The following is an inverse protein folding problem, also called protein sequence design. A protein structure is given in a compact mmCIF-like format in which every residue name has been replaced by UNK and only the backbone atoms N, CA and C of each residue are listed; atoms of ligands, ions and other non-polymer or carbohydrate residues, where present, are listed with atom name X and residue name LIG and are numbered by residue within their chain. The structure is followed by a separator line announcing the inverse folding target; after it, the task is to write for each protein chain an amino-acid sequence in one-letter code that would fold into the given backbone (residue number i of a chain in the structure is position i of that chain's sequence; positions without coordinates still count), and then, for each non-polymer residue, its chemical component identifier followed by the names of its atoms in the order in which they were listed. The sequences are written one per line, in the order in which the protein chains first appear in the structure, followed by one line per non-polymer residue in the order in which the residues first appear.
data_IF_909583947299
#
_entry.id   IF_909583947299
#
_cell.length_a   1.000
_cell.length_b   1.000
_cell.length_c   1.000
_cell.angle_alpha   90.00
_cell.angle_beta   90.00
_cell.angle_gamma   90.00
#
_symmetry.space_group_name_H-M   'P 1'
#
loop_
_entity.id
_entity.type
_entity.pdbx_description
1 polymer ?
#
# COMPACT_ATOMS: atom_id res chain seq x y z
N UNK A 1 27.43 -13.21 -51.30
CA UNK A 1 26.04 -12.31 -51.12
C UNK A 1 24.92 -12.98 -50.90
N UNK A 2 24.18 -12.66 -49.17
CA UNK A 2 23.11 -13.25 -48.99
C UNK A 2 23.06 -14.21 -48.17
N UNK A 3 23.64 -14.12 -46.96
CA UNK A 3 23.20 -15.52 -46.04
C UNK A 3 23.37 -14.72 -44.63
N UNK A 4 23.76 -13.54 -44.18
CA UNK A 4 23.17 -13.46 -42.89
C UNK A 4 22.13 -12.18 -42.42
N UNK A 5 21.29 -11.90 -43.26
CA UNK A 5 19.87 -10.80 -42.93
C UNK A 5 18.98 -11.69 -42.32
N UNK A 6 19.01 -12.81 -41.89
CA UNK A 6 17.46 -13.75 -41.71
C UNK A 6 17.29 -13.80 -40.19
N UNK A 7 18.59 -13.76 -39.45
CA UNK A 7 18.52 -14.32 -38.03
C UNK A 7 18.09 -13.29 -36.97
N UNK A 8 18.16 -11.89 -37.45
CA UNK A 8 17.94 -10.50 -36.81
C UNK A 8 16.21 -10.01 -36.68
N UNK A 9 15.28 -11.31 -37.63
CA UNK A 9 14.06 -10.59 -37.69
C UNK A 9 12.97 -11.58 -36.58
N UNK A 10 13.76 -13.02 -36.44
CA UNK A 10 13.22 -14.01 -35.84
C UNK A 10 13.61 -13.97 -34.43
N UNK A 11 14.64 -13.11 -33.83
CA UNK A 11 15.12 -12.59 -32.07
C UNK A 11 14.15 -11.33 -32.04
N UNK A 12 13.77 -10.73 -32.85
CA UNK A 12 12.80 -9.12 -32.43
C UNK A 12 11.37 -9.79 -32.50
N UNK A 13 10.96 -11.13 -32.98
CA UNK A 13 10.01 -11.35 -32.95
C UNK A 13 9.37 -12.06 -31.28
N UNK A 14 10.40 -13.03 -31.34
CA UNK A 14 10.54 -13.44 -29.42
C UNK A 14 10.41 -12.38 -28.54
N UNK A 15 10.23 -11.03 -28.11
CA UNK A 15 10.24 -10.38 -27.35
C UNK A 15 8.98 -9.81 -27.16
N UNK A 16 7.94 -9.86 -28.50
CA UNK A 16 6.18 -9.47 -28.22
C UNK A 16 5.74 -10.90 -27.94
N UNK A 17 6.45 -12.36 -27.24
CA UNK A 17 5.19 -12.94 -27.09
C UNK A 17 5.09 -13.44 -25.69
N UNK A 18 4.71 -12.40 -24.63
CA UNK A 18 3.89 -12.92 -23.69
C UNK A 18 3.42 -11.89 -22.41
N UNK A 19 3.20 -10.54 -23.32
CA UNK A 19 2.16 -9.93 -22.68
C UNK A 19 0.83 -10.87 -23.21
N UNK A 20 0.69 -11.69 -22.60
CA UNK A 20 -0.88 -12.35 -22.50
C UNK A 20 -1.71 -11.23 -21.20
N UNK A 21 -1.72 -10.14 -21.75
CA UNK A 21 -2.95 -9.50 -20.96
C UNK A 21 -3.60 -10.19 -21.65
N UNK A 22 -4.79 -10.93 -20.55
CA UNK A 22 -5.58 -11.47 -20.17
C UNK A 22 -6.74 -9.69 -19.61
N UNK A 23 -7.11 -9.21 -21.08
CA UNK A 23 -7.92 -8.31 -20.61
C UNK A 23 -9.07 -8.21 -19.58
N UNK A 24 -8.38 -8.17 -18.59
CA UNK A 24 -9.36 -8.23 -17.66
C UNK A 24 -10.63 -7.15 -17.92
N UNK A 25 -11.90 -7.59 -18.11
CA UNK A 25 -12.77 -6.51 -18.53
C UNK A 25 -12.62 -5.26 -17.50
N UNK A 26 -12.98 -4.42 -18.05
CA UNK A 26 -12.49 -3.11 -17.14
C UNK A 26 -13.70 -3.32 -16.14
N UNK A 27 -14.84 -3.49 -16.43
CA UNK A 27 -16.46 -3.84 -15.82
C UNK A 27 -15.90 -4.76 -14.85
N UNK A 28 -15.20 -5.94 -14.88
CA UNK A 28 -15.15 -6.62 -13.55
C UNK A 28 -14.09 -6.59 -12.59
N UNK A 29 -13.57 -5.37 -12.11
CA UNK A 29 -12.36 -4.99 -11.49
C UNK A 29 -13.47 -3.95 -10.60
N UNK A 30 -13.04 -4.10 -8.79
CA UNK A 30 -14.09 -3.59 -8.36
C UNK A 30 -14.10 -1.97 -7.45
N UNK A 31 -13.93 -1.48 -8.61
CA UNK A 31 -13.70 -0.08 -8.61
C UNK A 31 -14.29 0.96 -7.36
N UNK A 32 -15.37 0.73 -7.40
CA UNK A 32 -16.52 1.54 -6.68
C UNK A 32 -16.09 0.97 -4.99
N UNK A 33 -15.63 -0.61 -4.85
CA UNK A 33 -14.73 -0.45 -3.18
C UNK A 33 -13.24 0.01 -3.06
N UNK A 34 -12.77 0.30 -3.68
CA UNK A 34 -11.55 1.06 -3.81
C UNK A 34 -11.71 2.98 -3.24
N UNK A 35 -12.32 3.53 -4.21
CA UNK A 35 -12.78 4.78 -4.36
C UNK A 35 -13.62 4.89 -3.14
N UNK A 36 -14.39 4.00 -2.25
CA UNK A 36 -15.32 4.69 -0.93
C UNK A 36 -13.84 4.25 0.15
N UNK A 37 -13.32 2.89 0.11
CA UNK A 37 -12.42 2.80 1.44
C UNK A 37 -11.28 3.86 1.43
N UNK A 38 -10.66 4.03 -0.16
CA UNK A 38 -9.14 4.97 -0.27
C UNK A 38 -9.41 6.31 -1.00
N UNK A 39 -10.43 7.03 0.01
CA UNK A 39 -10.63 8.33 -0.62
C UNK A 39 -9.79 8.83 -1.54
N UNK A 40 -8.95 9.08 -1.47
CA UNK A 40 -7.44 9.74 -2.35
C UNK A 40 -7.19 9.09 -3.43
N UNK A 41 -7.94 7.92 -3.81
CA UNK A 41 -7.79 7.05 -4.92
C UNK A 41 -9.17 7.48 -5.70
N UNK A 42 -9.01 8.23 -7.11
CA UNK A 42 -9.86 8.19 -7.80
C UNK A 42 -10.07 7.23 -8.81
N UNK A 43 -10.74 7.21 -10.02
CA UNK A 43 -11.27 6.18 -10.81
C UNK A 43 -10.58 5.61 -12.07
N UNK A 44 -9.58 7.27 -12.33
CA UNK A 44 -8.80 7.11 -13.51
C UNK A 44 -7.80 6.22 -13.35
N UNK A 45 -6.95 6.63 -12.25
CA UNK A 45 -5.33 5.93 -11.57
C UNK A 45 -6.02 4.33 -11.32
N UNK A 46 -7.39 3.81 -10.53
CA UNK A 46 -7.40 2.81 -10.60
C UNK A 46 -7.80 1.87 -12.08
N UNK A 47 -8.46 2.56 -12.82
CA UNK A 47 -8.21 1.86 -14.20
C UNK A 47 -6.79 1.79 -15.16
N UNK A 48 -6.00 3.00 -14.89
CA UNK A 48 -4.98 2.95 -15.09
C UNK A 48 -4.09 1.38 -14.33
N UNK A 49 -4.19 1.28 -13.38
CA UNK A 49 -3.59 -0.08 -12.88
C UNK A 49 -4.17 -1.30 -13.37
N UNK A 50 -5.13 -1.32 -13.51
CA UNK A 50 -6.14 -2.19 -14.16
C UNK A 50 -5.89 -2.80 -15.65
N UNK A 51 -5.66 -1.58 -16.14
CA UNK A 51 -4.88 -1.92 -17.82
C UNK A 51 -3.63 -2.37 -18.27
N UNK A 52 -2.78 -2.30 -16.91
CA UNK A 52 -1.65 -2.61 -16.41
C UNK A 52 -1.83 -4.19 -15.99
N UNK A 53 -2.73 -4.72 -15.90
CA UNK A 53 -2.85 -5.96 -15.34
C UNK A 53 -3.08 -6.65 -14.54
N UNK A 54 -3.08 -5.73 -13.71
CA UNK A 54 -3.59 -5.84 -12.14
C UNK A 54 -4.60 -6.25 -11.93
N UNK A 55 -5.31 -7.13 -10.88
CA UNK A 55 -6.86 -7.56 -10.82
C UNK A 55 -7.03 -6.91 -9.32
N UNK A 56 -8.23 -6.95 -8.75
CA UNK A 56 -8.89 -6.29 -7.42
C UNK A 56 -7.93 -6.84 -6.52
N UNK A 57 -7.28 -7.73 -6.16
CA UNK A 57 -6.42 -8.69 -5.22
C UNK A 57 -5.20 -7.92 -5.11
N UNK A 58 -4.75 -7.81 -6.23
CA UNK A 58 -3.24 -7.08 -6.83
C UNK A 58 -3.47 -5.45 -6.26
N UNK A 59 -4.44 -5.08 -6.68
CA UNK A 59 -4.63 -3.52 -6.47
C UNK A 59 -4.81 -2.95 -4.85
N UNK A 60 -5.67 -4.05 -4.16
CA UNK A 60 -5.75 -4.02 -2.92
C UNK A 60 -4.87 -3.77 -1.91
N UNK A 61 -3.93 -5.26 -1.96
CA UNK A 61 -2.39 -4.95 -1.41
C UNK A 61 -1.78 -3.78 -1.62
N UNK A 62 -1.52 -3.58 -2.99
CA UNK A 62 -0.88 -1.97 -3.03
C UNK A 62 -1.30 -1.07 -2.32
N UNK A 63 -2.69 -0.42 -2.55
CA UNK A 63 -3.35 0.46 -1.83
C UNK A 63 -3.00 0.20 -0.37
N UNK A 64 -2.99 -0.96 0.46
CA UNK A 64 -3.12 -1.37 1.77
C UNK A 64 -1.41 -0.87 1.91
N UNK A 65 -0.63 -1.25 1.13
CA UNK A 65 0.71 -0.77 2.02
C UNK A 65 1.16 0.72 1.83
N UNK A 66 0.71 1.14 0.62
CA UNK A 66 1.18 2.35 0.19
C UNK A 66 0.26 3.19 1.34
N UNK A 67 -0.88 3.23 1.78
CA UNK A 67 -2.00 3.41 2.76
C UNK A 67 -1.21 3.79 4.10
N UNK A 68 -0.51 2.85 4.36
CA UNK A 68 0.05 2.83 5.61
C UNK A 68 2.26 3.20 5.93
N UNK A 69 2.56 3.28 4.39
CA UNK A 69 3.75 3.56 4.74
C UNK A 69 4.27 4.80 4.32
N UNK A 70 3.11 6.15 4.78
CA UNK A 70 3.49 7.31 4.11
C UNK A 70 4.68 7.86 2.99
N UNK A 71 4.19 6.63 1.96
CA UNK A 71 5.04 6.18 0.69
C UNK A 71 3.59 6.82 -0.21
N UNK A 72 4.07 7.66 -1.97
CA UNK A 72 3.13 8.34 -2.44
C UNK A 72 3.79 6.62 -3.90
N UNK A 73 2.79 6.35 -4.31
CA UNK A 73 2.67 5.50 -5.46
C UNK A 73 3.43 6.79 -6.36
N UNK A 74 4.46 6.02 -6.90
CA UNK A 74 4.61 6.78 -8.49
C UNK A 74 4.75 5.83 -9.70
N UNK A 75 5.03 6.30 -10.92
CA UNK A 75 5.06 5.16 -12.22
C UNK A 75 6.58 3.99 -12.22
N UNK A 76 7.60 4.42 -11.62
CA UNK A 76 8.52 3.73 -11.26
C UNK A 76 8.03 2.00 -10.78
N UNK A 77 7.58 2.69 -9.28
CA UNK A 77 7.27 1.72 -8.11
C UNK A 77 6.17 0.70 -9.04
N UNK A 78 5.24 1.37 -9.48
CA UNK A 78 3.91 0.74 -10.46
C UNK A 78 4.39 -0.37 -11.57
N UNK A 79 5.48 -0.01 -12.14
CA UNK A 79 5.88 -0.97 -13.16
C UNK A 79 6.57 -1.87 -12.67
N UNK A 80 7.53 -1.68 -11.96
CA UNK A 80 8.02 -2.41 -10.74
C UNK A 80 7.03 -3.44 -10.59
N UNK A 81 6.37 -3.32 -9.74
CA UNK A 81 5.33 -4.15 -9.20
C UNK A 81 4.48 -4.84 -9.93
N UNK A 82 4.05 -3.94 -10.87
CA UNK A 82 3.43 -5.02 -12.49
C UNK A 82 4.27 -6.34 -12.93
N UNK A 83 5.93 -5.47 -12.88
CA UNK A 83 7.04 -6.94 -13.74
C UNK A 83 6.98 -8.07 -12.42
N UNK A 84 6.32 -8.16 -10.80
CA UNK A 84 6.93 -8.51 -9.62
C UNK A 84 5.45 -8.68 -9.22
N UNK A 85 4.29 -8.93 -9.87
CA UNK A 85 2.59 -8.56 -9.17
C UNK A 85 2.67 -9.74 -8.28
N UNK A 86 3.24 -11.51 -8.49
CA UNK A 86 3.15 -12.24 -7.73
C UNK A 86 4.03 -12.78 -6.59
N UNK A 87 4.91 -11.71 -6.44
CA UNK A 87 5.70 -11.46 -5.89
C UNK A 87 5.00 -10.21 -4.36
N UNK A 88 3.98 -9.58 -4.62
CA UNK A 88 4.22 -8.52 -4.08
C UNK A 88 4.01 -8.48 -2.96
N UNK A 89 3.33 -9.22 -2.21
CA UNK A 89 3.40 -9.97 -0.60
C UNK A 89 4.58 -9.94 -0.17
N UNK A 90 5.80 -10.00 -0.75
CA UNK A 90 6.99 -10.08 -0.41
C UNK A 90 7.73 -8.67 -0.24
N UNK A 91 7.13 -7.87 -0.41
CA UNK A 91 7.64 -6.18 -0.58
C UNK A 91 7.67 -5.61 0.99
N UNK A 92 6.27 -6.31 1.26
CA UNK A 92 6.09 -5.15 3.08
C UNK A 92 7.21 -4.66 3.75
N UNK A 93 8.39 -4.95 3.48
CA UNK A 93 9.84 -4.50 4.32
C UNK A 93 9.97 -3.34 3.58
N UNK A 94 9.78 -3.09 2.18
CA UNK A 94 9.78 -1.80 1.45
C UNK A 94 8.98 -0.56 2.04
N UNK A 95 7.45 -0.68 2.47
CA UNK A 95 6.35 -0.13 3.20
C UNK A 95 6.75 -0.51 4.88
N UNK A 96 8.11 -0.77 5.04
CA UNK A 96 8.36 -0.70 6.63
C UNK A 96 6.97 -1.61 7.66
N UNK A 97 5.97 -2.60 6.65
CA UNK A 97 5.15 -3.06 7.06
C UNK A 97 5.35 -4.55 7.81
N UNK A 98 4.40 -5.12 8.66
CA UNK A 98 4.59 -6.21 8.65
C UNK A 98 4.00 -7.45 8.32
N UNK A 99 4.57 -8.75 8.12
CA UNK A 99 4.00 -9.76 7.10
C UNK A 99 2.37 -10.67 7.80
N UNK A 100 1.83 -9.41 8.75
CA UNK A 100 0.44 -9.56 9.34
C UNK A 100 -0.82 -8.82 9.12
N UNK A 101 -1.71 -9.77 9.00
CA UNK A 101 -3.32 -9.07 9.45
C UNK A 101 -3.81 -9.00 10.43
N UNK A 102 -4.14 -8.46 11.36
CA UNK A 102 -5.17 -8.71 12.49
C UNK A 102 -5.97 -10.10 12.29
N UNK A 103 -6.36 -10.80 13.76
CA UNK A 103 -7.54 -11.49 13.53
C UNK A 103 -8.76 -10.50 12.96
N UNK A 104 -8.87 -9.52 13.41
CA UNK A 104 -10.05 -8.74 13.11
C UNK A 104 -9.91 -7.71 12.11
N UNK A 105 -8.94 -7.16 11.88
CA UNK A 105 -8.85 -6.22 11.00
C UNK A 105 -7.43 -6.17 10.11
N UNK A 106 -7.48 -5.36 8.82
CA UNK A 106 -6.19 -4.69 8.94
C UNK A 106 -5.34 -3.82 9.75
N UNK A 107 -3.97 -3.97 9.82
CA UNK A 107 -3.00 -2.80 10.40
C UNK A 107 -3.21 -1.52 9.75
N UNK A 108 -3.60 -0.32 10.96
CA UNK A 108 -3.56 0.66 10.42
C UNK A 108 -2.66 1.22 11.65
N UNK A 109 -1.89 1.83 10.96
CA UNK A 109 -0.58 2.81 11.74
C UNK A 109 -1.56 3.94 12.13
N UNK A 110 -0.83 4.42 13.23
CA UNK A 110 -2.06 6.21 13.66
C UNK A 110 -1.20 7.36 13.68
N UNK A 111 0.21 7.13 13.48
CA UNK A 111 0.96 8.16 13.43
C UNK A 111 0.03 9.19 12.21
N UNK A 112 0.36 10.57 12.55
CA UNK A 112 0.65 11.83 11.72
C UNK A 112 1.01 11.07 10.28
N UNK A 113 1.17 11.45 9.21
CA UNK A 113 1.62 11.73 7.78
C UNK A 113 2.98 12.09 7.98
N UNK A 114 3.92 11.54 7.81
CA UNK A 114 4.79 12.36 7.02
C UNK A 114 6.36 12.39 6.16
N UNK A 115 6.45 12.87 5.29
CA UNK A 115 7.76 12.61 4.04
C UNK A 115 8.90 11.60 5.15
N UNK A 116 9.08 10.39 4.16
CA UNK A 116 9.92 9.56 4.34
C UNK A 116 10.98 9.18 3.64
N UNK A 117 12.30 8.30 4.24
CA UNK A 117 13.18 8.44 3.19
C UNK A 117 12.79 6.70 3.48
N UNK A 118 13.06 6.24 1.93
CA UNK A 118 12.58 4.79 1.40
C UNK A 118 14.37 4.21 0.90
N UNK A 119 14.69 3.25 1.32
CA UNK A 119 14.84 1.90 0.34
C UNK A 119 14.54 1.88 -1.30
N UNK A 120 15.59 1.87 -2.20
CA UNK A 120 14.92 1.45 -3.30
C UNK A 120 14.17 0.01 -3.17
N UNK A 121 13.00 -0.25 -3.98
CA UNK A 121 12.50 -1.53 -4.19
C UNK A 121 13.47 -2.82 -4.58
N UNK A 122 13.16 -3.35 -3.89
CA UNK A 122 13.52 -5.04 -3.86
C UNK A 122 15.16 -4.80 -3.72
N UNK A 123 16.31 -3.71 -2.94
CA UNK A 123 17.54 -3.83 -2.80
C UNK A 123 17.95 -4.45 -2.02
N UNK A 124 19.25 -5.19 -1.69
CA UNK A 124 19.63 -6.24 -0.63
C UNK A 124 20.06 -5.67 0.48
N UNK A 125 20.98 -4.75 -0.14
CA UNK A 125 21.76 -3.95 0.82
C UNK A 125 21.75 -2.31 0.45
N UNK A 126 21.24 -1.43 1.91
CA UNK A 126 21.01 0.09 1.55
C UNK A 126 21.40 0.48 2.89
N UNK A 127 22.77 1.54 3.01
CA UNK A 127 22.64 1.93 4.86
C UNK A 127 23.01 3.64 4.10
N UNK A 128 21.89 4.24 4.29
CA UNK A 128 21.67 5.90 4.39
C UNK A 128 21.24 6.49 6.06
N UNK A 129 22.29 7.75 6.08
CA UNK A 129 21.91 8.27 6.72
C UNK A 129 21.57 9.90 6.53
N UNK A 130 20.23 10.23 7.02
CA UNK A 130 19.96 11.49 6.35
C UNK A 130 20.06 13.05 7.37
N UNK A 131 20.61 13.67 7.63
CA UNK A 131 20.53 14.80 8.67
C UNK A 131 19.67 15.82 8.34
N UNK A 132 19.06 16.48 9.42
CA UNK A 132 18.02 17.63 9.04
C UNK A 132 18.07 18.26 10.74
N UNK A 133 17.43 19.47 10.41
CA UNK A 133 17.15 20.64 11.33
C UNK A 133 16.29 19.88 12.76
N UNK A 134 17.18 19.47 13.89
CA UNK A 134 16.70 19.46 14.86
C UNK A 134 16.72 17.43 14.84
N UNK A 135 17.26 17.02 13.70
CA UNK A 135 17.37 15.71 13.73
C UNK A 135 17.83 14.51 12.50
N UNK A 136 17.99 13.46 12.73
CA UNK A 136 18.45 12.52 12.28
C UNK A 136 17.33 11.06 11.96
N UNK A 137 17.93 10.28 10.45
CA UNK A 137 16.82 9.79 9.45
C UNK A 137 18.00 8.78 9.21
N UNK A 138 17.54 7.42 9.34
CA UNK A 138 18.67 6.09 9.43
C UNK A 138 17.75 4.97 8.46
N UNK A 139 18.24 4.66 7.69
CA UNK A 139 17.84 3.29 7.00
C UNK A 139 18.41 1.79 6.57
N UNK A 140 18.36 1.36 7.22
CA UNK A 140 19.57 0.06 6.85
C UNK A 140 18.62 -1.54 6.24
N UNK A 141 19.04 -1.95 5.56
CA UNK A 141 18.89 -3.35 4.96
C UNK A 141 19.98 -4.05 4.48
N UNK A 142 19.80 -5.09 5.05
CA UNK A 142 20.77 -6.35 4.66
C UNK A 142 20.12 -7.67 4.83
N UNK A 143 19.98 -7.80 3.82
CA UNK A 143 19.08 -8.76 3.06
C UNK A 143 17.74 -8.99 3.45
N UNK A 144 17.05 -10.06 4.44
CA UNK A 144 15.42 -9.64 4.99
C UNK A 144 15.54 -8.99 5.53
N UNK A 145 16.42 -8.17 6.07
CA UNK A 145 16.41 -7.21 7.63
C UNK A 145 16.68 -5.61 7.09
N UNK A 146 15.61 -5.05 7.83
CA UNK A 146 15.17 -3.89 7.46
C UNK A 146 15.32 -3.05 9.17
N UNK A 147 15.60 -2.00 8.92
CA UNK A 147 16.00 -1.25 9.83
C UNK A 147 15.99 0.15 9.93
N UNK A 148 14.65 0.81 10.35
CA UNK A 148 14.22 2.24 10.45
C UNK A 148 14.42 2.77 11.41
N UNK A 149 15.19 3.80 11.47
CA UNK A 149 15.23 5.25 12.85
C UNK A 149 14.90 6.40 12.47
N UNK A 150 13.98 6.92 13.19
CA UNK A 150 13.97 8.54 13.15
C UNK A 150 13.80 9.15 14.36
N UNK A 151 14.21 10.39 14.36
CA UNK A 151 14.67 11.26 15.66
C UNK A 151 14.48 12.97 15.02
N UNK A 152 13.43 13.47 15.54
CA UNK A 152 13.56 14.74 15.93
C UNK A 152 13.35 15.65 17.34
N UNK A 153 14.33 16.20 17.94
CA UNK A 153 14.17 16.51 18.98
C UNK A 153 13.41 17.72 19.08
N UNK A 154 13.44 18.50 17.87
CA UNK A 154 12.74 19.97 17.79
C UNK A 154 10.75 19.73 17.79
N UNK A 155 10.41 18.60 16.98
CA UNK A 155 9.22 18.07 16.84
C UNK A 155 9.11 17.06 18.20
N UNK A 156 10.24 16.33 19.21
CA UNK A 156 9.76 15.31 20.08
C UNK A 156 9.50 13.86 19.42
N UNK A 157 9.48 13.84 18.04
CA UNK A 157 9.41 12.72 17.45
C UNK A 157 9.80 11.77 17.42
N UNK A 158 10.13 10.21 17.84
CA UNK A 158 11.18 9.47 17.82
C UNK A 158 9.76 7.86 16.87
N UNK A 159 10.71 7.56 15.99
CA UNK A 159 10.02 6.52 15.49
C UNK A 159 11.05 5.09 14.93
N UNK A 160 10.58 4.01 14.88
CA UNK A 160 11.42 3.15 15.06
C UNK A 160 10.95 1.73 14.08
N UNK A 161 11.37 1.15 13.27
CA UNK A 161 10.70 -0.14 12.80
C UNK A 161 12.11 -0.93 12.18
N UNK A 162 12.27 -2.08 13.11
CA UNK A 162 12.83 -3.20 12.86
C UNK A 162 11.68 -4.53 12.32
N UNK A 163 12.39 -4.90 10.83
CA UNK A 163 11.43 -6.12 10.78
C UNK A 163 13.04 -7.00 10.70
N UNK A 164 13.20 -8.30 10.79
CA UNK A 164 13.92 -9.44 11.16
C UNK A 164 13.16 -10.76 10.28
N UNK A 165 13.87 -12.03 9.90
CA UNK A 165 13.20 -13.03 9.93
C UNK A 165 12.06 -13.72 10.69
N UNK A 166 12.16 -13.53 11.88
CA UNK A 166 11.35 -13.91 13.31
C UNK A 166 10.52 -12.84 13.83
N UNK A 167 10.61 -11.50 13.41
CA UNK A 167 10.03 -10.71 14.18
C UNK A 167 10.26 -9.18 13.46
N UNK A 168 9.25 -8.51 13.83
CA UNK A 168 8.81 -6.96 13.45
C UNK A 168 8.62 -6.20 14.80
N UNK A 169 8.89 -4.95 14.92
CA UNK A 169 9.21 -3.83 15.87
C UNK A 169 9.00 -3.07 15.24
N UNK A 170 7.41 -1.99 16.15
CA UNK A 170 7.10 -0.51 15.16
C UNK A 170 6.92 -0.12 16.71
N UNK A 171 7.35 1.21 16.98
CA UNK A 171 7.08 2.56 17.61
C UNK A 171 7.26 3.77 16.97
N UNK A 172 6.65 3.95 17.44
CA UNK A 172 6.40 5.84 17.13
C UNK A 172 5.97 6.62 18.54
N UNK A 173 6.23 7.53 18.59
CA UNK A 173 6.03 8.62 19.80
C UNK A 173 5.89 9.93 19.13
N UNK A 174 4.96 10.92 19.78
CA UNK A 174 5.37 12.14 19.48
C UNK A 174 4.90 13.19 21.03
N UNK A 175 4.71 14.16 20.69
CA UNK A 175 3.92 15.22 22.11
C UNK A 175 1.93 14.69 22.21
N UNK A 176 2.09 14.12 21.24
CA UNK A 176 0.19 13.57 21.50
C UNK A 176 -0.01 12.65 21.67
N UNK A 177 0.70 11.43 20.82
CA UNK A 177 0.37 10.15 21.03
C UNK A 177 1.98 9.06 21.42
N UNK A 178 1.50 7.77 21.42
CA UNK A 178 2.50 6.91 21.75
C UNK A 178 2.01 5.59 20.81
N UNK A 179 2.78 4.78 20.25
CA UNK A 179 1.98 3.61 19.02
C UNK A 179 3.39 2.47 19.03
N UNK A 180 2.62 1.20 19.23
CA UNK A 180 3.93 0.34 19.26
C UNK A 180 3.54 -1.17 18.95
N UNK A 181 3.91 -1.80 17.77
CA UNK A 181 3.62 -2.65 17.08
C UNK A 181 4.41 -4.14 17.54
N UNK A 182 4.85 -5.19 18.04
CA UNK A 182 5.65 -6.07 18.25
C UNK A 182 4.91 -7.34 17.62
N UNK A 183 5.28 -8.23 16.51
CA UNK A 183 4.93 -8.94 16.12
C UNK A 183 6.36 -10.38 16.06
N UNK A 184 5.71 -11.70 16.54
CA UNK A 184 6.53 -12.82 16.56
C UNK A 184 5.77 -13.81 15.21
N UNK A 185 7.20 -13.68 14.18
CA UNK A 185 6.32 -14.29 13.12
C UNK A 185 6.14 -15.43 12.86
N UNK A 186 7.24 -16.56 14.05
CA UNK A 186 7.53 -17.78 14.34
C UNK A 186 5.98 -18.40 14.61
N UNK A 187 4.89 -17.86 15.12
CA UNK A 187 3.27 -17.96 15.59
C UNK A 187 2.76 -16.98 15.19
N UNK A 188 2.62 -16.05 14.43
CA UNK A 188 2.21 -14.74 14.12
C UNK A 188 1.60 -13.87 15.51
N UNK A 189 1.98 -14.49 16.52
CA UNK A 189 1.73 -13.72 17.81
C UNK A 189 1.56 -12.14 17.97
N UNK A 190 0.79 -11.26 18.10
CA UNK A 190 0.79 -9.67 17.97
C UNK A 190 0.66 -8.72 19.72
N UNK A 191 1.57 -7.70 19.65
CA UNK A 191 0.99 -7.17 20.86
C UNK A 191 0.51 -5.65 20.15
N UNK A 192 -0.40 -5.04 20.34
CA UNK A 192 -0.63 -3.98 19.88
C UNK A 192 -0.82 -2.61 20.47
N UNK A 193 -0.63 -1.43 20.81
CA UNK A 193 -0.43 -0.54 22.05
C UNK A 193 -0.44 0.98 20.99
N UNK A 194 -1.78 1.83 21.64
CA UNK A 194 -1.91 3.06 20.83
C UNK A 194 -2.11 3.83 22.21
N UNK A 195 -1.89 4.64 21.98
CA UNK A 195 -2.86 5.61 23.56
C UNK A 195 -2.39 7.45 22.80
N UNK A 196 -3.64 8.00 22.89
CA UNK A 196 -3.69 9.45 22.45
C UNK A 196 -3.54 10.35 23.58
N UNK A 197 -2.99 11.29 24.53
CA UNK A 197 -2.27 11.94 25.52
C UNK A 197 -3.16 12.91 25.18
N UNK A 198 -3.87 13.75 24.46
CA UNK A 198 -4.79 14.69 24.21
C UNK A 198 -6.48 14.03 24.48
N UNK A 199 -6.77 12.96 24.08
CA UNK A 199 -7.96 12.72 24.31
C UNK A 199 -8.26 11.57 25.25
N UNK A 200 -7.24 10.74 25.90
CA UNK A 200 -6.89 10.00 26.84
C UNK A 200 -6.93 8.59 26.39
N UNK A 201 -7.65 8.33 24.76
CA UNK A 201 -7.92 7.21 24.20
C UNK A 201 -6.75 5.75 23.81
N UNK A 202 -7.08 4.74 24.47
CA UNK A 202 -6.03 4.25 24.71
C UNK A 202 -6.59 2.42 24.00
N UNK A 203 -5.77 2.13 23.30
CA UNK A 203 -6.00 0.52 22.23
C UNK A 203 -4.95 -0.20 22.76
N UNK A 204 -5.95 -1.44 23.32
CA UNK A 204 -4.83 -2.71 23.43
C UNK A 204 -4.93 -3.82 22.87
N UNK A 205 -4.33 -4.54 22.28
CA UNK A 205 -4.90 -5.89 21.30
C UNK A 205 -3.69 -6.67 21.38
N UNK A 206 -4.22 -8.30 21.92
CA UNK A 206 -2.76 -8.94 22.01
C UNK A 206 -3.64 -10.48 21.02
N UNK A 207 -3.22 -10.97 20.22
CA UNK A 207 -3.64 -12.19 19.48
C UNK A 207 -2.36 -12.70 18.60
N UNK A 208 -3.42 -13.63 17.66
CA UNK A 208 -2.63 -14.23 16.44
C UNK A 208 -2.99 -13.45 15.01
N UNK A 209 -1.89 -13.05 14.10
CA UNK A 209 -2.18 -12.60 13.10
C UNK A 209 -2.64 -13.41 12.03
N UNK A 210 -3.12 -13.64 10.76
CA UNK A 210 -3.36 -13.85 9.33
C UNK A 210 -2.43 -13.13 8.97
N UNK A 211 -1.41 -14.64 7.86
CA UNK A 211 -0.58 -13.80 6.75
C UNK A 211 -1.28 -12.49 5.64
N UNK A 212 -0.41 -11.19 5.53
CA UNK A 212 -0.63 -10.29 4.80
C UNK A 212 -0.47 -10.81 2.94
N UNK A 213 -1.36 -11.30 2.71
CA UNK A 213 -1.37 -11.53 0.91
C UNK A 213 -2.86 -10.93 0.51
N UNK A 214 -2.43 -10.98 -1.14
CA UNK A 214 -3.93 -10.11 -1.60
C UNK A 214 -4.73 -10.52 -1.54
N UNK A 215 -5.38 -12.26 -1.25
CA UNK A 215 -6.60 -12.50 -0.91
C UNK A 215 -6.97 -12.31 0.16
N UNK A 216 -6.00 -12.39 1.26
CA UNK A 216 -6.73 -11.98 2.76
C UNK A 216 -6.75 -10.74 2.63
N UNK A 217 -6.01 -9.56 1.71
CA UNK A 217 -6.49 -8.12 2.36
C UNK A 217 -7.50 -7.82 1.42
N UNK A 218 -8.02 -8.15 0.33
CA UNK A 218 -8.79 -8.34 -0.29
C UNK A 218 -9.99 -8.30 -0.20
N UNK A 219 -10.14 -9.51 0.45
CA UNK A 219 -11.84 -9.85 1.17
C UNK A 219 -11.96 -9.04 2.79
N UNK A 220 -10.82 -8.91 3.35
CA UNK A 220 -11.08 -7.59 4.16
C UNK A 220 -11.22 -5.98 4.07
N UNK A 221 -11.06 -5.78 2.51
CA UNK A 221 -11.68 -4.76 2.18
C UNK A 221 -12.82 -4.99 1.87
N UNK A 222 -13.47 -5.87 1.54
CA UNK A 222 -14.86 -5.85 0.88
C UNK A 222 -16.15 -6.45 2.41
N UNK A 223 -15.31 -6.83 2.90
CA UNK A 223 -16.20 -6.74 4.25
C UNK A 223 -16.63 -5.94 4.98
N UNK A 224 -15.31 -4.99 5.18
CA UNK A 224 -15.37 -3.57 5.30
C UNK A 224 -16.38 -2.60 4.42
N UNK A 225 -16.56 -2.58 3.16
CA UNK A 225 -17.12 -2.42 2.12
C UNK A 225 -18.74 -2.58 2.72
N UNK A 226 -18.93 -3.36 3.00
CA UNK A 226 -20.07 -3.63 2.67
C UNK A 226 -20.95 -3.33 4.58
N UNK A 227 -19.75 -3.42 5.56
CA UNK A 227 -19.91 -2.76 6.47
C UNK A 227 -20.77 -1.58 6.81
N UNK A 228 -20.22 -0.91 5.68
CA UNK A 228 -20.36 0.67 5.20
C UNK A 228 -21.41 1.00 4.66
N UNK A 229 -21.94 -0.45 3.86
CA UNK A 229 -23.34 0.13 2.62
C UNK A 229 -24.63 -0.67 3.92
N UNK A 230 -24.33 -1.40 4.75
CA UNK A 230 -25.17 -1.98 5.85
C UNK A 230 -25.51 -0.48 6.92
N UNK A 231 -24.23 0.38 7.07
CA UNK A 231 -24.93 1.79 8.02
C UNK A 231 -25.33 2.36 7.01
N UNK A 232 -25.53 2.58 5.60
CA UNK A 232 -26.11 3.48 4.79
C UNK A 232 -27.60 3.21 4.80
N UNK A 233 -28.02 1.74 4.98
CA UNK A 233 -29.76 2.09 5.22
C UNK A 233 -30.84 1.78 6.27
N UNK A 234 -29.90 2.92 7.16
CA UNK A 234 -30.63 3.49 8.25
C UNK A 234 -31.21 4.99 7.79
N UNK A 235 -31.80 5.28 6.59
CA UNK A 235 -32.25 6.36 5.93
C UNK A 235 -32.78 6.39 4.51
N UNK A 236 -34.16 6.20 5.05
CA UNK A 236 -35.38 6.64 3.64
C UNK A 236 -34.51 7.75 2.74
N UNK A 237 -34.63 7.78 1.65
CA UNK A 237 -35.06 9.03 0.79
C UNK A 237 -34.76 8.81 -0.56
N UNK A 238 -35.75 7.93 -1.46
CA UNK A 238 -35.77 8.54 -2.59
C UNK A 238 -35.33 9.23 -3.83
N UNK A 239 -34.22 8.58 -4.36
CA UNK A 239 -33.55 9.34 -5.41
C UNK A 239 -33.94 8.65 -6.74
N UNK A 240 -35.42 9.02 -7.38
CA UNK A 240 -35.57 9.18 -8.75
C UNK A 240 -34.66 9.80 -9.87
N UNK A 241 -34.32 9.16 -10.51
CA UNK A 241 -33.67 9.52 -12.09
C UNK A 241 -33.32 10.50 -12.50
N UNK A 242 -31.53 10.41 -12.89
CA UNK A 242 -31.73 11.11 -14.37
C UNK A 242 -30.23 10.11 -14.92
N UNK A 243 -30.04 9.30 -15.87
CA UNK A 243 -29.12 9.06 -17.04
C UNK A 243 -29.09 10.01 -17.58
N UNK A 244 -27.81 10.65 -17.58
CA UNK A 244 -27.08 11.31 -18.72
C UNK A 244 -26.10 10.60 -19.04
N UNK A 245 -25.62 10.03 -20.12
CA UNK A 245 -24.65 9.74 -20.99
C UNK A 245 -24.75 10.63 -21.97
N UNK A 246 -23.55 10.87 -21.84
CA UNK A 246 -23.26 11.87 -23.01
C UNK A 246 -21.80 11.17 -23.10
N UNK A 247 -21.84 10.19 -24.04
CA UNK A 247 -21.18 9.16 -25.28
C UNK A 247 -20.14 10.32 -26.11
N UNK A 248 -19.55 10.82 -25.59
CA UNK A 248 -17.68 11.25 -26.62
C UNK A 248 -16.86 10.38 -26.45
N UNK A 249 -16.78 9.85 -27.29
CA UNK A 249 -15.46 9.65 -27.58
C UNK A 249 -14.14 10.39 -28.31
N UNK A 250 -13.33 10.73 -27.40
CA UNK A 250 -11.81 11.58 -27.80
C UNK A 250 -10.89 10.53 -27.49
N UNK A 251 -9.93 10.07 -28.64
CA UNK A 251 -8.61 9.48 -28.38
C UNK A 251 -7.79 11.00 -27.97
N UNK A 252 -7.63 10.89 -27.02
CA UNK A 252 -6.36 11.70 -26.01
C UNK A 252 -5.31 10.64 -25.57
N UNK A 253 -4.65 11.19 -25.90
CA UNK A 253 -2.94 10.68 -24.86
C UNK A 253 -3.08 10.84 -23.41
N UNK A 254 -3.61 10.61 -22.70
CA UNK A 254 -4.11 11.22 -21.33
C UNK A 254 -3.09 10.37 -20.35
N UNK A 255 -1.93 11.44 -20.44
CA UNK A 255 -0.80 11.72 -19.74
C UNK A 255 -1.11 11.42 -17.92
N UNK A 256 -1.67 10.23 -18.17
CA UNK A 256 -1.75 9.95 -16.36
C UNK A 256 -0.52 10.02 -15.51
N UNK A 257 -0.44 11.14 -14.69
CA UNK A 257 0.36 11.53 -13.89
C UNK A 257 0.15 11.05 -12.59
N UNK A 258 0.06 9.13 -12.70
CA UNK A 258 0.10 8.60 -11.14
C UNK A 258 1.00 8.94 -10.38
N UNK A 259 0.15 10.09 -8.96
CA UNK A 259 1.10 10.58 -7.85
C UNK A 259 0.31 10.35 -6.97
N UNK A 260 -0.18 8.95 -6.63
CA UNK A 260 -1.36 8.84 -5.66
C UNK A 260 -0.64 8.70 -3.97
N UNK A 261 -1.82 9.85 -3.28
CA UNK A 261 -0.63 10.19 -1.91
C UNK A 261 -1.80 9.82 -0.82
N UNK A 262 -1.90 8.55 -0.17
CA UNK A 262 -3.56 8.14 0.42
C UNK A 262 -3.19 8.63 1.96
N UNK A 263 -4.04 9.38 2.61
CA UNK A 263 -3.63 10.10 3.60
C UNK A 263 -5.29 8.86 4.44
N UNK A 264 -5.24 8.39 5.25
CA UNK A 264 -6.14 8.04 5.91
C UNK A 264 -6.28 8.48 7.15
N UNK A 265 -5.92 10.10 7.67
CA UNK A 265 -5.66 10.92 8.97
C UNK A 265 -6.95 10.96 9.07
N UNK A 266 -7.90 11.34 8.13
CA UNK A 266 -9.33 12.19 8.43
C UNK A 266 -10.19 10.69 9.25
N UNK A 267 -9.52 9.50 9.17
CA UNK A 267 -10.31 8.49 10.25
C UNK A 267 -10.31 8.95 11.64
N UNK A 268 -9.70 9.64 12.28
CA UNK A 268 -8.97 10.05 13.26
C UNK A 268 -9.27 11.03 14.47
N UNK A 269 -10.90 11.23 13.86
CA UNK A 269 -11.87 11.59 15.17
C UNK A 269 -12.54 10.90 15.93
#
# INVERSE_FOLDING_TARGET
MKAKFISFILISILLLSSISTAALELDDFDKNLFVKIFKDVNSDDLEYMARLGLDSKDISLILYYYSNSDKRLDRDDLDYLVRNRERISEFHRYYGMPQIIFDDELVRFRHPRRERHFAPLDTKKYDRKFEFRGGTEIIKVRGNNYDYKYNNKRTGVEERIEIKNQKYEYYYKDRNMVEMLDVHHANNKYSYYYKNFNTGRTIRKEGRGRKTNKYNVYEELKEKYRDMEDDDWDGDDDWDDDDKYDDDHDDDNVSVKLDIEIDLSDLFN
#
